data_IF_938795060249
#
_entry.id   IF_938795060249
#
_cell.length_a   1.000
_cell.length_b   1.000
_cell.length_c   1.000
_cell.angle_alpha   90.00
_cell.angle_beta   90.00
_cell.angle_gamma   90.00
#
_symmetry.space_group_name_H-M   'P 1'
#
loop_
_entity.id
_entity.type
_entity.pdbx_description
1 polymer ?
#
# COMPACT_ATOMS: atom_id res chain seq x y z
N UNK A 1 1.83 18.52 -2.52
CA UNK A 1 0.42 17.06 -1.93
C UNK A 1 0.64 15.78 -3.00
N UNK A 2 0.68 14.71 -2.32
CA UNK A 2 0.97 13.50 -3.27
C UNK A 2 -0.62 13.29 -3.88
N UNK A 3 -1.74 13.47 -2.64
CA UNK A 3 -2.95 13.08 -2.74
C UNK A 3 -3.76 14.00 -2.18
N UNK A 4 -4.82 14.33 -2.99
CA UNK A 4 -6.05 15.33 -2.97
C UNK A 4 -7.00 14.26 -2.62
N UNK A 5 -7.94 14.12 -1.67
CA UNK A 5 -9.35 13.44 -2.20
C UNK A 5 -10.35 14.67 -1.31
N UNK A 6 -11.38 15.07 -2.39
CA UNK A 6 -12.35 16.27 -2.36
C UNK A 6 -14.32 15.52 -2.39
N UNK A 7 -14.97 15.47 -1.32
CA UNK A 7 -15.82 14.87 -1.17
C UNK A 7 -16.43 13.41 -1.45
N UNK A 8 -15.23 12.73 -1.29
CA UNK A 8 -15.42 11.47 -2.41
C UNK A 8 -16.58 10.55 -1.65
N UNK A 9 -16.98 9.41 -2.33
CA UNK A 9 -19.08 9.08 -1.96
C UNK A 9 -18.46 7.58 -3.02
N UNK A 10 -18.36 6.57 -2.24
CA UNK A 10 -18.92 5.03 -2.72
C UNK A 10 -19.83 4.66 -2.22
N UNK A 11 -20.95 4.19 -3.20
CA UNK A 11 -22.28 3.13 -3.07
C UNK A 11 -22.29 2.25 -4.00
N UNK A 12 -22.22 1.05 -3.62
CA UNK A 12 -22.95 -0.28 -3.84
C UNK A 12 -24.23 -0.30 -4.05
N UNK A 13 -24.85 -1.29 -5.04
CA UNK A 13 -26.01 -1.53 -5.15
C UNK A 13 -25.87 -3.35 -4.87
N UNK A 14 -26.77 -3.77 -3.89
CA UNK A 14 -26.57 -5.16 -3.73
C UNK A 14 -28.14 -5.78 -3.46
N UNK A 15 -28.92 -5.87 -4.79
CA UNK A 15 -29.88 -6.39 -4.98
C UNK A 15 -31.03 -4.84 -5.01
N UNK A 16 -31.70 -4.73 -4.35
CA UNK A 16 -32.51 -3.70 -3.97
C UNK A 16 -31.80 -2.20 -2.77
N UNK A 17 -31.21 -2.80 -2.49
CA UNK A 17 -30.48 -2.07 -1.53
C UNK A 17 -29.19 -1.40 -1.69
N UNK A 18 -29.19 0.07 -1.36
CA UNK A 18 -28.01 0.48 -1.71
C UNK A 18 -26.95 1.15 -0.13
N UNK A 19 -25.63 0.30 -0.14
CA UNK A 19 -25.25 0.21 0.73
C UNK A 19 -23.63 1.75 0.25
N UNK A 20 -23.86 2.53 1.41
CA UNK A 20 -22.88 3.79 1.42
C UNK A 20 -21.96 3.67 2.08
N UNK A 21 -21.28 2.80 1.27
CA UNK A 21 -19.43 2.54 1.46
C UNK A 21 -18.75 3.81 2.44
N UNK A 22 -18.80 5.36 1.20
CA UNK A 22 -17.70 6.20 1.90
C UNK A 22 -19.23 7.38 1.58
N UNK A 23 -18.86 8.31 2.83
CA UNK A 23 -19.92 9.04 2.56
C UNK A 23 -19.46 10.43 2.47
N UNK A 24 -18.74 10.78 1.78
CA UNK A 24 -17.86 11.90 1.66
C UNK A 24 -16.88 12.46 2.31
N UNK A 25 -15.45 12.22 2.13
CA UNK A 25 -14.00 11.86 2.73
C UNK A 25 -13.82 12.87 1.68
N UNK A 26 -12.73 14.04 2.68
CA UNK A 26 -11.82 14.89 2.09
C UNK A 26 -10.51 14.57 3.00
N UNK A 27 -9.71 14.38 2.19
CA UNK A 27 -8.05 14.36 2.48
C UNK A 27 -6.88 14.84 2.00
N UNK A 28 -5.83 15.36 2.64
CA UNK A 28 -4.79 15.49 1.87
C UNK A 28 -3.42 14.67 2.59
N UNK A 29 -2.65 14.30 1.54
CA UNK A 29 -1.58 13.70 1.78
C UNK A 29 -0.05 14.36 1.36
N UNK A 30 0.53 14.05 2.06
CA UNK A 30 1.86 15.17 1.62
C UNK A 30 2.77 13.99 0.81
N UNK A 31 4.24 14.55 0.02
CA UNK A 31 4.83 13.41 -0.83
C UNK A 31 5.61 13.09 0.50
N UNK A 32 6.00 11.94 0.64
CA UNK A 32 7.08 11.15 1.36
C UNK A 32 6.22 10.96 2.75
N UNK A 33 4.99 11.54 2.92
CA UNK A 33 3.91 11.59 4.16
C UNK A 33 3.95 9.67 4.72
N UNK A 34 3.76 9.40 5.56
CA UNK A 34 3.46 7.89 5.54
C UNK A 34 2.22 8.11 6.55
N UNK A 35 1.21 7.35 6.11
CA UNK A 35 -0.57 8.04 6.71
C UNK A 35 -1.30 6.69 6.82
N UNK A 36 -1.27 6.46 7.85
CA UNK A 36 -2.47 4.95 8.73
C UNK A 36 -3.71 5.57 8.56
N UNK A 37 -4.49 4.61 8.24
CA UNK A 37 -6.14 4.52 7.67
C UNK A 37 -6.06 3.35 9.06
N UNK A 38 -7.13 4.07 10.37
CA UNK A 38 -7.93 2.96 10.74
C UNK A 38 -9.17 2.97 11.35
N UNK A 39 -9.34 2.14 11.34
CA UNK A 39 -11.44 2.25 11.42
C UNK A 39 -11.74 0.45 11.83
N UNK A 40 -12.69 0.63 12.14
CA UNK A 40 -13.02 -1.29 12.37
C UNK A 40 -13.65 -2.05 11.08
N UNK A 41 -13.92 -3.42 11.05
CA UNK A 41 -14.10 -4.32 10.14
C UNK A 41 -15.24 -3.83 9.46
N UNK A 42 -15.85 -2.99 8.33
CA UNK A 42 -16.57 -2.89 7.71
C UNK A 42 -17.03 -1.17 7.61
N UNK A 43 -15.85 -0.41 8.39
CA UNK A 43 -15.55 0.80 8.73
C UNK A 43 -15.36 1.36 6.81
N UNK A 44 -15.63 1.30 6.18
CA UNK A 44 -15.00 1.58 4.48
C UNK A 44 -13.38 1.75 3.71
N UNK A 45 -12.44 1.50 5.64
CA UNK A 45 -10.73 1.32 4.85
C UNK A 45 -10.52 0.58 3.61
N UNK A 46 -10.81 -0.21 2.93
CA UNK A 46 -10.22 -0.91 2.04
C UNK A 46 -10.83 -0.47 0.80
N UNK A 47 -12.48 -0.08 0.44
CA UNK A 47 -13.14 0.54 -0.27
C UNK A 47 -12.36 1.81 -0.64
N UNK A 48 -11.88 2.47 0.80
CA UNK A 48 -11.31 3.95 0.47
C UNK A 48 -9.83 3.99 -0.26
N UNK A 49 -8.95 3.29 0.05
CA UNK A 49 -7.64 2.38 -0.01
C UNK A 49 -7.69 1.95 -1.75
N UNK A 50 -8.92 1.63 -1.90
CA UNK A 50 -9.04 0.86 -3.58
C UNK A 50 -9.29 2.15 -4.52
N UNK A 51 -10.20 2.78 -4.05
CA UNK A 51 -10.58 4.44 -5.08
C UNK A 51 -9.25 5.61 -5.33
N UNK A 52 -8.60 5.67 -3.99
CA UNK A 52 -7.28 5.88 -4.02
C UNK A 52 -6.11 5.52 -5.07
N UNK A 53 -6.33 4.08 -4.99
CA UNK A 53 -5.23 3.21 -5.64
C UNK A 53 -5.66 3.07 -7.11
N UNK A 54 -6.80 4.09 -7.80
CA UNK A 54 -7.39 3.67 -9.07
C UNK A 54 -7.72 2.33 -9.10
N UNK A 55 -8.05 1.66 -8.33
CA UNK A 55 -8.77 -0.11 -8.65
C UNK A 55 -10.02 -0.04 -8.53
N UNK A 56 -10.70 1.10 -8.05
CA UNK A 56 -12.04 1.13 -8.25
C UNK A 56 -12.63 2.62 -8.53
N UNK A 57 -13.79 2.70 -9.22
CA UNK A 57 -14.22 3.97 -9.55
C UNK A 57 -15.02 4.56 -8.69
N UNK A 58 -14.83 5.90 -7.91
CA UNK A 58 -16.10 6.49 -7.24
C UNK A 58 -17.14 6.80 -7.75
N UNK A 59 -18.48 6.76 -7.01
CA UNK A 59 -19.85 7.19 -7.10
C UNK A 59 -20.17 8.60 -7.29
N UNK A 60 -19.39 9.55 -6.62
CA UNK A 60 -18.56 11.08 -6.48
C UNK A 60 -17.53 11.42 -6.00
N UNK A 61 -17.59 12.58 -6.36
CA UNK A 61 -15.82 13.13 -5.91
C UNK A 61 -14.78 12.96 -6.30
N UNK A 62 -13.73 13.95 -5.86
CA UNK A 62 -12.32 13.62 -6.97
C UNK A 62 -11.42 13.32 -5.97
N UNK A 63 -10.07 12.70 -6.82
CA UNK A 63 -8.97 12.25 -6.27
C UNK A 63 -7.80 12.63 -7.23
N UNK A 64 -7.15 13.57 -6.71
CA UNK A 64 -6.24 13.89 -7.42
C UNK A 64 -4.68 13.38 -6.90
N UNK A 65 -3.82 13.03 -8.09
CA UNK A 65 -2.47 12.15 -8.03
C UNK A 65 -1.72 12.77 -8.54
N UNK A 66 -0.55 13.66 -8.24
CA UNK A 66 -0.16 14.74 -9.24
C UNK A 66 -0.32 15.53 -10.08
N UNK A 67 -1.39 16.51 -9.45
CA UNK A 67 -2.15 17.67 -10.30
C UNK A 67 -3.38 16.74 -11.72
N UNK A 68 -3.27 14.97 -11.32
CA UNK A 68 -4.30 14.45 -12.57
C UNK A 68 -5.46 14.15 -11.67
N UNK A 69 -6.72 14.30 -12.15
CA UNK A 69 -7.96 13.77 -11.39
C UNK A 69 -8.27 12.22 -11.78
N UNK A 70 -7.86 10.95 -11.07
CA UNK A 70 -8.04 9.94 -11.67
C UNK A 70 -9.55 9.60 -11.00
N UNK A 71 -10.27 9.81 -10.61
CA UNK A 71 -11.60 9.80 -10.77
C UNK A 71 -12.15 9.77 -12.62
N UNK A 72 -11.80 10.58 -12.74
CA UNK A 72 -12.37 10.99 -14.40
C UNK A 72 -11.03 10.54 -15.26
N UNK A 73 -10.49 9.33 -15.32
CA UNK A 73 -9.61 8.67 -15.89
C UNK A 73 -10.33 7.25 -16.40
N UNK A 74 -10.33 6.85 -18.07
CA UNK A 74 -10.91 5.58 -18.36
C UNK A 74 -9.80 4.18 -18.00
N UNK A 75 -10.38 3.07 -17.62
CA UNK A 75 -9.71 1.94 -17.66
C UNK A 75 -8.06 1.71 -18.09
N UNK A 76 -7.94 2.21 -19.03
CA UNK A 76 -6.48 2.26 -20.01
C UNK A 76 -5.94 3.22 -19.10
N UNK A 77 -6.44 4.17 -19.29
CA UNK A 77 -5.47 5.18 -18.58
C UNK A 77 -5.22 5.13 -16.54
N UNK A 78 -6.22 4.69 -16.22
CA UNK A 78 -6.54 3.97 -14.74
C UNK A 78 -4.94 2.92 -14.38
N UNK A 79 -4.88 2.11 -15.66
CA UNK A 79 -4.00 0.93 -16.02
C UNK A 79 -2.53 1.39 -16.10
N UNK A 80 -2.51 2.63 -17.10
CA UNK A 80 -0.67 3.03 -17.08
C UNK A 80 -0.42 3.69 -16.11
N UNK A 81 -1.60 4.55 -15.53
CA UNK A 81 -1.30 5.75 -14.39
C UNK A 81 -0.58 4.88 -13.04
N UNK A 82 -1.85 3.50 -12.76
CA UNK A 82 -1.36 2.73 -12.07
C UNK A 82 0.53 2.31 -12.10
N UNK A 83 0.42 1.48 -13.30
CA UNK A 83 1.76 0.73 -13.39
C UNK A 83 3.03 1.58 -13.27
N UNK A 84 2.81 2.81 -13.20
CA UNK A 84 4.14 4.17 -13.57
C UNK A 84 4.22 4.13 -12.38
N UNK A 85 2.90 4.64 -11.44
CA UNK A 85 3.07 5.60 -10.52
C UNK A 85 2.62 4.81 -8.59
N UNK A 86 2.30 3.81 -8.76
CA UNK A 86 1.84 3.18 -7.56
C UNK A 86 2.31 1.99 -7.69
N UNK A 87 2.29 1.48 -6.32
CA UNK A 87 2.67 -0.02 -5.85
C UNK A 87 2.18 -0.84 -4.77
N UNK A 88 1.07 -1.92 -4.92
CA UNK A 88 0.45 -2.34 -4.09
C UNK A 88 0.71 -3.65 -3.28
N UNK A 89 0.45 -3.13 -2.14
CA UNK A 89 0.75 -4.50 -0.83
C UNK A 89 -0.33 -5.19 -0.57
N UNK A 90 -0.57 -6.44 -0.76
CA UNK A 90 -2.36 -7.12 -0.65
C UNK A 90 -1.68 -7.61 0.97
N UNK A 91 -3.17 -7.86 1.50
CA UNK A 91 -3.18 -8.77 2.76
C UNK A 91 -3.11 -10.27 2.25
N UNK A 92 -3.27 -10.72 1.04
CA UNK A 92 -3.65 -12.01 0.53
C UNK A 92 -2.37 -12.41 -0.30
N UNK A 93 -1.52 -11.33 0.04
CA UNK A 93 -0.37 -11.46 -1.01
C UNK A 93 -0.36 -11.29 -2.53
N UNK A 94 -1.22 -11.80 -2.86
CA UNK A 94 -1.97 -11.89 -4.26
C UNK A 94 -0.34 -12.36 -5.42
N UNK A 95 -0.13 -13.12 -5.25
CA UNK A 95 0.84 -13.87 -5.76
C UNK A 95 0.51 -14.85 -7.17
N UNK A 96 0.91 -14.92 -8.03
CA UNK A 96 1.20 -15.80 -9.18
C UNK A 96 1.32 -17.16 -8.74
N UNK A 97 0.73 -18.08 -8.68
CA UNK A 97 1.41 -19.55 -8.10
C UNK A 97 2.22 -19.86 -9.31
N UNK A 98 2.00 -19.59 -10.79
CA UNK A 98 2.27 -20.50 -11.50
C UNK A 98 3.87 -19.73 -11.50
N UNK A 99 4.14 -18.52 -11.36
CA UNK A 99 5.27 -17.93 -11.97
C UNK A 99 6.28 -18.52 -10.55
N UNK A 100 7.51 -18.16 -10.03
CA UNK A 100 8.63 -17.82 -9.34
C UNK A 100 8.71 -16.42 -8.51
N UNK A 101 9.08 -16.31 -7.78
CA UNK A 101 9.59 -15.16 -6.46
C UNK A 101 9.95 -14.21 -7.49
N UNK A 102 10.67 -14.57 -8.10
CA UNK A 102 11.73 -13.74 -9.38
C UNK A 102 10.74 -12.83 -10.34
N UNK A 103 9.77 -13.87 -10.65
CA UNK A 103 9.24 -13.39 -11.64
C UNK A 103 7.79 -12.98 -11.28
N UNK A 104 7.02 -12.74 -10.19
CA UNK A 104 6.19 -12.57 -9.25
C UNK A 104 6.61 -10.87 -9.18
N UNK A 105 7.96 -10.84 -8.73
CA UNK A 105 8.31 -9.32 -8.89
C UNK A 105 9.00 -8.55 -10.08
N UNK A 106 8.99 -9.42 -10.92
CA UNK A 106 9.80 -8.76 -12.42
C UNK A 106 8.16 -8.47 -13.15
N UNK A 107 7.25 -8.79 -12.90
CA UNK A 107 6.13 -8.46 -13.46
C UNK A 107 5.59 -7.49 -13.64
N UNK A 108 5.55 -6.32 -12.66
CA UNK A 108 5.18 -4.51 -12.95
C UNK A 108 6.30 -4.09 -13.79
N UNK A 109 7.59 -4.85 -14.10
CA UNK A 109 8.35 -4.15 -15.02
C UNK A 109 8.64 -5.08 -16.37
N UNK A 110 7.29 -5.84 -16.32
CA UNK A 110 7.07 -6.50 -17.71
C UNK A 110 6.32 -5.74 -18.29
N UNK A 111 5.34 -5.57 -17.80
CA UNK A 111 3.96 -4.21 -18.05
C UNK A 111 4.75 -3.17 -18.75
N UNK A 112 5.10 -2.66 -18.13
CA UNK A 112 6.31 -1.25 -18.55
C UNK A 112 7.46 -1.85 -20.11
N UNK A 113 7.32 -3.15 -20.28
CA UNK A 113 8.26 -3.30 -21.63
C UNK A 113 9.77 -3.19 -21.05
N UNK A 114 10.01 -3.36 -19.79
CA UNK A 114 11.71 -3.38 -19.26
C UNK A 114 11.99 -4.77 -20.24
N UNK A 115 13.09 -4.53 -20.95
CA UNK A 115 13.94 -5.78 -21.08
C UNK A 115 14.19 -6.73 -20.10
N UNK A 116 14.16 -8.04 -20.55
CA UNK A 116 13.80 -9.30 -19.80
C UNK A 116 15.46 -9.06 -18.64
N UNK A 117 16.21 -9.27 -19.09
CA UNK A 117 17.40 -9.54 -18.33
C UNK A 117 17.37 -7.77 -17.53
N UNK A 118 17.32 -6.97 -18.02
CA UNK A 118 16.94 -5.66 -17.00
C UNK A 118 16.39 -6.09 -15.90
N UNK A 119 15.08 -6.37 -15.96
CA UNK A 119 13.95 -6.60 -14.94
C UNK A 119 14.19 -7.72 -14.15
N UNK A 120 15.05 -8.88 -14.74
CA UNK A 120 15.14 -9.63 -13.52
C UNK A 120 16.30 -9.66 -12.71
N UNK A 121 17.32 -8.31 -13.08
CA UNK A 121 18.28 -7.66 -12.21
C UNK A 121 17.69 -6.81 -11.09
N UNK A 122 16.98 -5.92 -11.75
CA UNK A 122 16.21 -5.60 -10.92
C UNK A 122 15.20 -6.23 -9.42
N UNK A 123 14.98 -7.33 -10.08
CA UNK A 123 13.81 -8.16 -9.26
C UNK A 123 14.77 -8.71 -8.28
N UNK A 124 15.87 -8.98 -8.57
CA UNK A 124 16.73 -9.74 -7.82
C UNK A 124 17.42 -8.74 -6.82
N UNK A 125 17.65 -7.98 -7.15
CA UNK A 125 18.33 -6.52 -6.19
C UNK A 125 16.78 -6.60 -4.59
N UNK A 126 16.02 -6.23 -5.50
CA UNK A 126 14.85 -6.22 -4.74
C UNK A 126 14.52 -7.16 -3.62
N UNK A 127 14.38 -8.67 -4.13
CA UNK A 127 14.57 -10.08 -3.39
C UNK A 127 15.48 -10.00 -2.48
N UNK A 128 16.92 -9.44 -3.15
CA UNK A 128 17.89 -9.74 -1.86
C UNK A 128 17.87 -8.59 -0.85
N UNK A 129 17.20 -7.64 -0.79
CA UNK A 129 16.68 -6.45 -0.44
C UNK A 129 15.60 -6.65 0.96
N UNK A 130 14.60 -7.28 0.59
CA UNK A 130 13.57 -8.50 1.41
C UNK A 130 14.71 -9.61 1.97
N UNK A 131 15.51 -10.02 1.80
CA UNK A 131 16.26 -11.39 2.54
C UNK A 131 15.61 -12.30 2.18
N UNK A 132 15.16 -12.48 0.57
CA UNK A 132 14.74 -13.68 -0.30
C UNK A 132 15.95 -13.75 -1.21
N UNK A 133 17.53 -13.58 -1.63
CA UNK A 133 18.45 -13.79 -2.19
C UNK A 133 18.20 -15.66 -2.88
N UNK A 134 18.05 -16.47 -1.69
CA UNK A 134 18.26 -17.79 -1.52
C UNK A 134 17.00 -18.35 -1.97
N UNK A 135 15.79 -17.49 -2.38
CA UNK A 135 14.62 -18.17 -2.32
C UNK A 135 13.80 -17.73 -3.90
N UNK A 136 14.78 -17.16 -5.03
CA UNK A 136 14.47 -15.96 -5.83
C UNK A 136 13.34 -17.35 -7.14
N UNK A 137 14.07 -18.80 -7.15
CA UNK A 137 12.95 -19.52 -7.86
C UNK A 137 12.47 -20.19 -7.41
N UNK A 138 11.86 -20.12 -6.29
CA UNK A 138 10.94 -20.65 -5.02
C UNK A 138 9.30 -20.20 -5.98
N UNK A 139 8.06 -21.11 -5.92
CA UNK A 139 7.22 -20.68 -6.42
C UNK A 139 6.54 -20.06 -5.07
N UNK A 140 5.43 -19.54 -4.91
CA UNK A 140 4.47 -19.06 -3.49
C UNK A 140 4.35 -20.06 -2.82
N UNK A 141 4.02 -21.25 -3.51
CA UNK A 141 3.51 -22.78 -2.57
C UNK A 141 5.07 -23.07 -1.99
N UNK A 142 5.58 -23.16 -2.68
CA UNK A 142 7.22 -23.12 -1.65
C UNK A 142 7.59 -22.41 -0.25
N UNK A 143 6.99 -21.63 -0.04
CA UNK A 143 7.39 -20.29 0.55
C UNK A 143 6.27 -20.10 2.01
N UNK A 144 6.93 -20.04 2.53
CA UNK A 144 6.08 -19.10 4.20
C UNK A 144 5.29 -18.12 4.06
N UNK A 145 4.48 -17.61 4.88
CA UNK A 145 3.75 -16.48 4.86
C UNK A 145 4.47 -15.52 4.80
N UNK A 146 5.64 -15.14 5.65
CA UNK A 146 6.40 -14.13 6.05
C UNK A 146 7.40 -13.98 4.46
N UNK A 147 7.24 -15.04 4.17
CA UNK A 147 8.10 -15.08 2.94
C UNK A 147 7.50 -14.47 1.71
N UNK A 148 6.57 -14.91 1.44
CA UNK A 148 5.14 -14.73 0.57
C UNK A 148 4.97 -13.46 0.78
N UNK A 149 4.92 -12.96 1.70
CA UNK A 149 4.38 -11.31 2.13
C UNK A 149 5.90 -10.37 1.29
N UNK A 150 6.84 -11.08 2.30
CA UNK A 150 8.42 -10.16 1.51
C UNK A 150 8.26 -9.79 0.08
N UNK A 151 8.05 -11.04 -0.75
CA UNK A 151 7.52 -11.16 -1.92
C UNK A 151 6.51 -9.79 -2.51
N UNK A 152 5.59 -10.28 -1.93
CA UNK A 152 4.36 -8.68 -2.56
C UNK A 152 5.17 -7.43 -2.40
N UNK A 153 5.98 -7.70 -0.75
CA UNK A 153 6.68 -6.53 -0.79
C UNK A 153 7.24 -5.78 -2.16
N UNK A 154 8.59 -6.94 -2.06
CA UNK A 154 9.34 -6.23 -3.02
C UNK A 154 8.75 -6.26 -4.28
N UNK A 155 7.98 -7.00 -4.87
CA UNK A 155 6.71 -6.06 -5.87
C UNK A 155 6.14 -5.37 -6.23
N UNK A 156 5.64 -4.84 -4.82
CA UNK A 156 5.31 -3.15 -4.70
C UNK A 156 6.32 -2.22 -4.64
N UNK A 157 7.35 -2.48 -4.67
CA UNK A 157 8.47 -1.09 -5.05
C UNK A 157 9.78 -1.85 -5.82
N UNK A 158 9.37 -2.37 -6.49
CA UNK A 158 10.60 -2.91 -7.64
C UNK A 158 10.17 -1.64 -8.88
N UNK A 159 9.52 -1.00 -8.92
CA UNK A 159 9.46 -0.04 -10.06
C UNK A 159 9.46 0.79 -9.72
N UNK A 160 10.10 1.49 -8.48
CA UNK A 160 10.50 3.08 -8.02
C UNK A 160 8.90 3.49 -8.00
N UNK A 161 7.76 3.41 -7.46
CA UNK A 161 6.52 4.09 -7.25
C UNK A 161 6.82 5.29 -6.46
N UNK A 162 6.12 6.11 -7.04
CA UNK A 162 5.97 7.18 -5.89
C UNK A 162 4.91 7.12 -4.54
N UNK A 163 3.82 6.09 -4.89
CA UNK A 163 2.75 6.26 -3.98
C UNK A 163 2.74 4.46 -3.50
N UNK A 164 2.93 4.05 -2.12
CA UNK A 164 2.71 3.00 -1.79
C UNK A 164 1.46 2.73 -1.15
N UNK A 165 0.71 1.73 -1.80
CA UNK A 165 -0.77 1.50 -0.98
C UNK A 165 -0.19 -0.04 -0.38
N UNK A 166 -1.16 -0.31 0.62
CA UNK A 166 -0.97 -1.35 1.56
C UNK A 166 -2.02 -1.53 2.40
N UNK A 167 -2.82 -2.39 2.44
CA UNK A 167 -3.97 -3.15 2.31
C UNK A 167 -3.79 -4.22 3.63
N UNK A 168 -3.95 -4.23 5.04
CA UNK A 168 -3.60 -4.94 6.09
C UNK A 168 -2.11 -5.53 6.07
N UNK A 169 -1.06 -5.16 5.97
CA UNK A 169 0.27 -5.72 5.49
C UNK A 169 0.90 -6.50 6.17
N UNK A 170 -0.22 -7.12 7.56
CA UNK A 170 0.67 -7.72 8.62
C UNK A 170 -0.40 -8.50 8.95
N UNK A 171 -2.13 -8.24 8.54
CA UNK A 171 -2.80 -9.22 8.91
C UNK A 171 -3.15 -10.53 9.04
N UNK A 172 -2.24 -11.68 8.28
CA UNK A 172 -2.08 -12.65 7.91
C UNK A 172 -0.52 -13.03 8.96
N UNK A 173 -0.04 -12.42 9.67
CA UNK A 173 1.33 -12.88 9.69
C UNK A 173 1.55 -12.70 11.29
N UNK A 174 2.19 -13.50 12.34
CA UNK A 174 2.65 -13.74 13.58
C UNK A 174 3.29 -12.35 13.99
N UNK A 175 2.90 -11.95 15.32
CA UNK A 175 3.67 -10.93 15.99
C UNK A 175 5.03 -10.65 15.32
N UNK A 176 6.68 -11.85 15.85
CA UNK A 176 7.72 -11.60 15.32
C UNK A 176 7.55 -10.92 13.83
N UNK A 177 6.75 -11.83 12.62
CA UNK A 177 7.32 -11.91 11.21
C UNK A 177 6.23 -10.61 10.87
N UNK A 178 5.46 -9.65 11.81
CA UNK A 178 4.47 -8.41 11.29
C UNK A 178 5.53 -7.78 11.75
N UNK A 179 6.33 -7.60 12.58
CA UNK A 179 7.05 -6.66 12.63
C UNK A 179 8.12 -5.92 11.79
N UNK A 180 9.18 -7.49 11.70
CA UNK A 180 10.09 -7.78 10.58
C UNK A 180 9.48 -6.71 9.13
N UNK A 181 8.28 -7.21 9.04
CA UNK A 181 7.52 -7.07 7.60
C UNK A 181 7.15 -5.53 7.98
N UNK A 182 6.68 -5.00 8.44
CA UNK A 182 6.41 -3.42 8.96
C UNK A 182 7.92 -2.61 8.74
N UNK A 183 8.58 -3.20 9.08
CA UNK A 183 9.80 -2.27 9.65
C UNK A 183 10.89 -2.45 8.59
N UNK A 184 10.88 -3.47 7.45
CA UNK A 184 11.26 -3.29 6.27
C UNK A 184 10.29 -2.44 5.08
N UNK A 185 8.56 -2.65 5.07
CA UNK A 185 8.26 -1.38 4.60
C UNK A 185 8.65 0.07 4.77
N UNK A 186 8.91 0.52 5.83
CA UNK A 186 9.02 1.58 6.46
C UNK A 186 10.41 1.98 6.10
N UNK A 187 11.72 1.29 6.28
CA UNK A 187 12.87 1.91 6.03
C UNK A 187 13.18 1.52 4.19
N UNK A 188 12.35 0.86 3.38
CA UNK A 188 12.40 0.99 1.97
C UNK A 188 11.59 2.51 1.63
N UNK A 189 10.52 3.23 2.28
CA UNK A 189 9.36 3.90 2.31
C UNK A 189 10.21 5.46 2.45
N UNK A 190 11.17 4.89 3.46
CA UNK A 190 12.05 6.60 3.98
C UNK A 190 13.36 6.52 2.80
N UNK A 191 13.74 5.26 2.75
CA UNK A 191 15.29 5.09 2.23
C UNK A 191 14.86 6.34 0.33
N UNK A 192 13.46 5.77 -0.13
CA UNK A 192 13.17 5.93 -1.37
C UNK A 192 12.54 7.58 -1.75
N UNK A 193 11.75 8.41 -0.36
CA UNK A 193 11.08 8.97 -0.12
C UNK A 193 9.70 8.77 -0.65
N UNK A 194 8.90 7.72 -0.71
CA UNK A 194 7.99 7.03 -0.81
C UNK A 194 6.94 7.49 -0.22
N UNK A 195 5.76 7.94 -0.86
CA UNK A 195 4.56 8.43 0.14
C UNK A 195 3.40 6.80 0.28
N UNK A 196 3.41 6.84 1.45
CA UNK A 196 3.38 5.34 2.23
C UNK A 196 1.56 5.30 2.99
N UNK A 197 0.37 4.45 2.02
CA UNK A 197 -0.90 4.83 2.69
C UNK A 197 -0.92 3.51 3.05
N UNK A 198 -1.03 3.04 4.57
CA UNK A 198 -1.53 1.65 5.00
C UNK A 198 -3.02 1.97 5.73
N UNK A 199 -3.61 0.71 5.39
CA UNK A 199 -5.16 0.68 5.91
C UNK A 199 -4.60 -0.73 7.38
N UNK A 200 -5.11 -0.14 8.42
CA UNK A 200 -4.79 -1.55 8.98
C UNK A 200 -6.24 -1.14 10.16
N UNK A 201 -6.53 -2.06 11.05
CA UNK A 201 -7.18 -2.17 12.44
C UNK A 201 -6.26 -2.20 13.57
N UNK A 202 -5.36 -2.62 13.17
CA UNK A 202 -4.14 -2.40 14.43
C UNK A 202 -3.73 -1.15 14.94
N UNK A 203 -4.00 -0.77 16.34
CA UNK A 203 -3.62 0.11 16.95
C UNK A 203 -2.37 0.47 16.89
N UNK A 204 -1.30 -0.16 16.88
CA UNK A 204 -0.28 -0.22 17.33
C UNK A 204 0.70 0.16 16.24
N UNK A 205 0.14 -0.06 15.00
CA UNK A 205 1.05 0.78 13.33
C UNK A 205 0.57 2.05 13.21
N UNK A 206 0.22 2.48 13.74
CA UNK A 206 -0.25 4.04 14.19
C UNK A 206 0.86 5.04 14.18
N UNK A 207 2.11 4.29 15.50
CA UNK A 207 2.67 4.65 16.14
C UNK A 207 4.34 4.93 14.95
N UNK A 208 3.72 4.58 13.61
CA UNK A 208 4.83 4.14 12.63
C UNK A 208 4.53 5.45 11.17
N UNK A 209 3.19 5.95 11.49
CA UNK A 209 2.65 7.54 10.67
C UNK A 209 3.19 8.53 11.20
N UNK A 210 3.06 9.01 9.99
CA UNK A 210 3.17 10.99 9.78
C UNK A 210 1.83 11.51 10.68
N UNK A 211 0.69 10.86 10.10
CA UNK A 211 -0.52 11.28 9.90
C UNK A 211 -1.84 9.72 10.23
N UNK A 212 -2.74 10.07 11.15
CA UNK A 212 -3.16 8.59 11.19
C UNK A 212 -4.72 9.71 11.03
N UNK A 213 -5.45 8.68 10.02
CA UNK A 213 -6.67 8.93 9.72
C UNK A 213 -7.97 7.84 10.29
N UNK A 214 -9.00 8.08 11.30
CA UNK A 214 -9.91 7.62 11.73
C UNK A 214 -10.71 7.70 11.09
N UNK A 215 -11.79 6.23 10.75
CA UNK A 215 -12.57 5.94 9.99
C UNK A 215 -13.36 4.48 10.79
N UNK A 216 -14.95 5.59 10.64
CA UNK A 216 -16.05 5.20 10.97
C UNK A 216 -17.31 5.31 9.84
N UNK A 217 -18.01 4.40 9.74
CA UNK A 217 -19.06 4.22 8.77
C UNK A 217 -19.15 4.95 7.77
N UNK A 218 -17.78 4.96 6.48
CA UNK A 218 -17.33 5.83 5.38
C UNK A 218 -17.58 7.43 5.77
N UNK A 219 -17.16 7.56 7.16
CA UNK A 219 -16.65 9.52 7.38
C UNK A 219 -15.11 9.06 8.41
N UNK A 220 -14.83 10.42 7.74
CA UNK A 220 -13.31 10.27 8.74
C UNK A 220 -13.82 10.84 10.06
N UNK A 221 -13.80 10.34 11.24
CA UNK A 221 -14.28 11.02 12.50
C UNK A 221 -12.60 12.27 12.95
N UNK A 222 -11.56 11.91 12.93
CA UNK A 222 -10.41 12.29 13.56
C UNK A 222 -9.35 12.41 12.58
N UNK A 223 -8.41 13.20 12.61
CA UNK A 223 -7.09 13.34 11.83
C UNK A 223 -6.15 13.81 12.68
N UNK A 224 -5.40 12.68 13.25
CA UNK A 224 -4.08 13.32 14.27
C UNK A 224 -2.63 13.39 13.74
N UNK A 225 -1.72 14.13 13.17
CA UNK A 225 -0.30 14.52 13.04
C UNK A 225 -0.03 14.25 13.93
N UNK A 226 1.13 13.38 13.88
CA UNK A 226 2.10 13.22 15.08
C UNK A 226 3.46 13.75 14.62
N UNK A 227 4.28 14.79 15.32
CA UNK A 227 5.43 14.99 15.26
C UNK A 227 6.37 14.36 15.61
N UNK A 228 7.26 13.67 14.27
CA UNK A 228 8.05 12.60 14.77
C UNK A 228 9.68 13.28 15.32
N UNK A 229 9.51 14.46 15.70
CA UNK A 229 11.25 15.50 16.07
C UNK A 229 11.21 14.51 17.39
N UNK A 230 10.50 14.20 18.05
CA UNK A 230 10.51 13.71 19.41
C UNK A 230 10.94 12.15 19.51
N UNK A 231 10.89 10.84 18.52
CA UNK A 231 10.71 9.68 18.43
C UNK A 231 12.45 8.61 18.42
N UNK A 232 13.43 9.59 17.76
CA UNK A 232 14.56 9.22 17.54
C UNK A 232 15.25 8.72 18.80
N UNK A 233 14.85 9.07 19.83
CA UNK A 233 15.61 9.04 20.93
C UNK A 233 14.74 8.12 22.24
N UNK A 234 13.62 7.12 21.92
CA UNK A 234 13.01 6.19 22.33
C UNK A 234 13.58 4.66 21.71
N UNK A 235 14.25 4.68 20.35
CA UNK A 235 14.49 3.30 19.81
C UNK A 235 16.25 3.00 20.62
N UNK A 236 16.73 4.19 21.54
CA UNK A 236 18.34 4.21 21.51
C UNK A 236 18.24 3.33 23.54
N UNK A 237 17.22 3.57 23.96
CA UNK A 237 17.24 3.14 25.11
C UNK A 237 16.61 1.50 25.71
N UNK A 238 15.98 0.69 24.82
CA UNK A 238 15.26 -0.74 24.85
C UNK A 238 16.33 -2.03 24.51
N UNK A 239 17.70 -1.45 24.53
CA UNK A 239 18.77 -2.15 24.08
C UNK A 239 19.71 -1.83 25.32
N UNK A 240 19.08 -1.86 26.45
CA UNK A 240 19.61 -1.73 27.92
C UNK A 240 19.64 -2.81 28.94
#
# INVERSE_FOLDING_TARGET
MAIIVKGLKKYYRVGEQVVKALRGIDLEIEQGEICCILGTSGSGKSTFLNLMAGLEKPTRGEIHIKDQNIATMNEKELALFRQRNIGFVFQSYNLLTALTALENVALPLTFREVPKKKREIEAFKILSKVGLKTHVLHKPTQLSGGQRQRVGIARAFVGDPEIVFADEPTGNLDSKTSKEVLELILDITKEKNITLIMVTHNKGLAQYADKVVYILDGKIQRIEKQNREHDIRRYQHEEE
#
